data_IF_981988903582
#
_entry.id   IF_981988903582
#
_cell.length_a   1.000
_cell.length_b   1.000
_cell.length_c   1.000
_cell.angle_alpha   90.00
_cell.angle_beta   90.00
_cell.angle_gamma   90.00
#
_symmetry.space_group_name_H-M   'P 1'
#
loop_
_entity.id
_entity.type
_entity.pdbx_description
1 polymer ?
#
# COMPACT_ATOMS: atom_id res chain seq x y z
N UNK A 1 1.39 6.95 -17.82
CA UNK A 1 1.64 5.63 -18.43
C UNK A 1 1.77 5.10 -16.65
N UNK A 2 1.57 3.96 -16.58
CA UNK A 2 1.42 2.97 -15.27
C UNK A 2 3.24 3.46 -14.52
N UNK A 3 4.07 3.16 -15.90
CA UNK A 3 5.61 4.34 -15.44
C UNK A 3 5.57 5.62 -14.60
N UNK A 4 5.11 6.06 -14.91
CA UNK A 4 5.02 7.19 -14.33
C UNK A 4 4.14 7.32 -12.69
N UNK A 5 3.51 6.59 -12.94
CA UNK A 5 2.69 6.18 -11.43
C UNK A 5 3.35 5.97 -10.55
N UNK A 6 3.86 4.87 -10.91
CA UNK A 6 4.83 3.82 -10.00
C UNK A 6 6.25 4.36 -9.72
N UNK A 7 6.93 5.56 -10.80
CA UNK A 7 7.84 6.55 -10.37
C UNK A 7 7.62 7.01 -9.21
N UNK A 8 6.46 7.91 -9.40
CA UNK A 8 5.84 8.59 -8.35
C UNK A 8 5.34 8.38 -7.17
N UNK A 9 4.89 7.18 -7.20
CA UNK A 9 4.86 5.80 -6.19
C UNK A 9 5.59 5.87 -5.14
N UNK A 10 6.97 5.69 -5.08
CA UNK A 10 8.33 5.18 -4.67
C UNK A 10 9.00 6.50 -4.61
N UNK A 11 8.98 7.89 -5.47
CA UNK A 11 9.92 8.53 -5.15
C UNK A 11 10.27 9.05 -3.98
N UNK A 12 9.52 8.99 -3.11
CA UNK A 12 9.58 9.24 -1.77
C UNK A 12 10.65 8.25 -0.66
N UNK A 13 11.20 7.12 -1.97
CA UNK A 13 12.24 6.17 -0.73
C UNK A 13 13.41 6.73 -0.95
N UNK A 14 13.23 6.85 0.57
CA UNK A 14 15.16 7.18 0.80
C UNK A 14 16.27 5.39 1.01
N UNK A 15 15.77 4.75 0.98
CA UNK A 15 16.93 3.65 0.74
C UNK A 15 15.89 2.70 0.06
N UNK A 16 16.30 1.27 -0.21
CA UNK A 16 15.58 -0.16 -0.50
C UNK A 16 15.18 -0.08 -1.66
N UNK A 17 14.81 1.47 -2.59
CA UNK A 17 14.36 1.41 -4.50
C UNK A 17 14.83 0.41 -4.89
N UNK A 18 16.32 0.22 -5.14
CA UNK A 18 16.97 -0.84 -5.88
C UNK A 18 16.82 -1.87 -5.56
N UNK A 19 16.37 -2.58 -4.32
CA UNK A 19 15.57 -3.76 -4.08
C UNK A 19 14.34 -4.06 -4.87
N UNK A 20 13.45 -3.07 -5.27
CA UNK A 20 12.61 -3.06 -6.27
C UNK A 20 12.70 -3.01 -7.39
N UNK A 21 13.49 -2.09 -8.14
CA UNK A 21 13.44 -1.76 -9.64
C UNK A 21 15.13 -1.81 -9.89
N UNK A 22 15.79 -2.06 -9.42
CA UNK A 22 16.89 -2.53 -9.75
C UNK A 22 18.11 -1.50 -10.40
N UNK A 23 17.62 -0.27 -9.54
CA UNK A 23 18.32 1.04 -9.56
C UNK A 23 18.07 2.48 -8.24
N UNK A 24 18.47 2.99 -8.17
CA UNK A 24 18.96 4.29 -6.98
C UNK A 24 18.09 5.53 -7.61
N UNK A 25 17.85 5.52 -9.13
CA UNK A 25 16.60 6.41 -9.56
C UNK A 25 15.51 6.35 -9.84
N UNK A 26 15.15 4.77 -9.80
CA UNK A 26 13.61 4.46 -10.24
C UNK A 26 13.88 4.69 -11.60
N UNK A 27 14.25 4.82 -12.12
CA UNK A 27 13.78 5.25 -13.76
C UNK A 27 14.00 3.74 -14.71
N UNK A 28 14.39 2.83 -14.17
CA UNK A 28 13.83 1.38 -14.99
C UNK A 28 12.79 1.04 -15.47
N UNK A 29 12.73 0.59 -16.63
CA UNK A 29 10.99 -0.14 -16.86
C UNK A 29 10.57 -0.90 -15.90
N UNK A 30 8.98 -0.18 -15.74
CA UNK A 30 8.58 -1.44 -14.10
C UNK A 30 8.43 -2.41 -14.91
N UNK A 31 8.07 -3.51 -15.81
CA UNK A 31 8.36 -4.61 -16.36
C UNK A 31 9.45 -5.58 -15.62
N UNK A 32 10.50 -4.66 -15.49
CA UNK A 32 11.83 -5.48 -15.02
C UNK A 32 11.70 -5.15 -13.09
N UNK A 33 10.99 -4.71 -12.58
CA UNK A 33 10.71 -4.23 -11.39
C UNK A 33 9.83 -5.39 -10.76
N UNK A 34 10.48 -5.96 -9.32
CA UNK A 34 10.18 -6.58 -8.60
C UNK A 34 9.22 -6.42 -8.23
N UNK A 35 8.22 -7.50 -7.76
CA UNK A 35 7.08 -7.65 -6.69
C UNK A 35 5.87 -6.80 -7.73
N UNK A 36 5.86 -6.49 -8.78
CA UNK A 36 4.61 -6.44 -9.63
C UNK A 36 3.85 -7.50 -10.51
N UNK A 37 2.74 -8.03 -10.33
CA UNK A 37 2.52 -8.55 -11.26
C UNK A 37 1.49 -7.75 -12.21
N UNK A 38 1.14 -8.39 -13.76
CA UNK A 38 0.62 -8.06 -14.74
C UNK A 38 -0.36 -8.89 -14.93
N UNK A 39 -1.63 -7.76 -15.82
CA UNK A 39 -2.51 -8.78 -16.33
C UNK A 39 -1.90 -8.81 -17.90
N UNK A 40 -3.12 -10.07 -18.52
CA UNK A 40 -2.64 -10.26 -20.04
C UNK A 40 -3.05 -8.86 -21.01
N UNK A 41 -3.20 -7.69 -20.65
CA UNK A 41 -3.43 -6.47 -21.15
C UNK A 41 -1.85 -5.85 -20.77
N UNK A 42 -1.02 -6.48 -20.12
CA UNK A 42 0.57 -5.25 -19.36
C UNK A 42 -0.08 -4.47 -18.58
N UNK A 43 -1.71 -4.18 -17.63
CA UNK A 43 -2.12 -3.74 -16.57
C UNK A 43 -1.30 -4.21 -15.43
N UNK A 44 -0.37 -3.20 -14.41
CA UNK A 44 -0.48 -3.74 -13.23
C UNK A 44 -1.50 -4.22 -11.65
N UNK A 45 -1.64 -5.45 -11.27
CA UNK A 45 -3.42 -5.53 -10.95
C UNK A 45 -2.76 -5.49 -9.24
N UNK A 46 -1.43 -6.14 -9.13
CA UNK A 46 -0.98 -5.96 -7.54
C UNK A 46 0.95 -5.81 -7.43
N UNK A 47 0.81 -5.10 -6.27
CA UNK A 47 2.33 -4.44 -5.65
C UNK A 47 2.17 -4.73 -4.31
N UNK A 48 3.28 -5.37 -4.39
CA UNK A 48 4.31 -5.92 -2.92
C UNK A 48 5.12 -5.21 -2.81
N UNK A 49 5.57 -4.44 -1.88
CA UNK A 49 6.30 -4.26 -1.10
C UNK A 49 6.95 -4.66 0.36
N UNK A 50 7.76 -5.69 0.30
CA UNK A 50 8.04 -6.38 1.52
C UNK A 50 9.54 -6.54 1.95
N UNK A 51 10.63 -5.14 1.06
CA UNK A 51 12.23 -5.50 1.95
C UNK A 51 12.09 -4.50 3.04
N UNK A 52 12.93 -5.21 4.36
CA UNK A 52 13.03 -4.35 5.46
C UNK A 52 14.10 -3.34 5.08
N UNK A 53 14.94 -3.13 4.11
CA UNK A 53 16.08 -1.72 3.36
C UNK A 53 14.91 -0.72 3.07
N UNK A 54 12.99 -0.80 2.98
CA UNK A 54 12.55 0.36 2.43
C UNK A 54 12.58 1.33 3.74
N UNK A 55 13.11 2.20 3.29
CA UNK A 55 12.72 3.47 4.17
C UNK A 55 11.99 4.79 3.54
N UNK A 56 11.79 6.10 4.18
CA UNK A 56 11.17 6.83 3.26
C UNK A 56 9.56 7.17 3.19
N UNK A 57 9.29 7.42 2.09
CA UNK A 57 7.59 7.91 2.20
C UNK A 57 7.50 7.08 0.64
N UNK A 58 5.79 7.21 0.99
CA UNK A 58 5.01 6.53 -0.35
C UNK A 58 4.19 7.49 -0.61
N UNK A 59 3.49 7.30 -1.84
CA UNK A 59 2.19 8.54 -1.71
C UNK A 59 1.34 7.99 -2.50
N UNK A 60 0.20 7.39 -1.89
CA UNK A 60 -0.51 6.32 -2.21
C UNK A 60 -1.45 7.00 -3.24
N UNK A 61 -1.67 8.22 -3.60
CA UNK A 61 -2.53 9.02 -4.63
C UNK A 61 -1.88 8.54 -6.04
N UNK A 62 -0.42 7.86 -6.81
CA UNK A 62 0.29 7.11 -7.42
C UNK A 62 0.01 5.76 -7.65
N UNK A 63 -0.95 4.82 -6.82
CA UNK A 63 -0.91 3.82 -7.36
C UNK A 63 -2.29 3.29 -8.47
N UNK A 64 -2.15 2.84 -9.19
CA UNK A 64 -2.40 3.32 -10.44
C UNK A 64 -3.89 2.59 -10.65
N UNK A 65 -4.92 2.70 -11.30
CA UNK A 65 -6.36 2.65 -10.84
C UNK A 65 -6.74 1.19 -10.93
N UNK A 66 -5.72 -0.03 -12.19
CA UNK A 66 -6.13 -1.10 -11.84
C UNK A 66 -5.48 -2.39 -10.72
N UNK A 67 -4.84 -1.62 -10.35
CA UNK A 67 -4.04 -2.11 -8.81
C UNK A 67 -5.41 -2.50 -8.17
N UNK A 68 -5.88 -3.96 -7.58
CA UNK A 68 -6.89 -4.62 -6.87
C UNK A 68 -5.94 -5.32 -5.57
N UNK A 69 -4.85 -5.50 -5.82
CA UNK A 69 -4.23 -5.70 -4.27
C UNK A 69 -2.81 -4.92 -4.06
N UNK A 70 -2.79 -4.54 -3.07
CA UNK A 70 -2.30 -3.62 -2.77
C UNK A 70 -0.91 -3.77 -1.14
N UNK A 71 0.07 -4.15 -1.18
CA UNK A 71 0.89 -5.00 -0.33
C UNK A 71 2.04 -4.20 0.37
N UNK A 72 2.01 -3.22 1.54
CA UNK A 72 3.37 -2.94 1.87
C UNK A 72 3.32 -3.39 3.46
N UNK A 73 4.39 -4.04 3.62
CA UNK A 73 4.74 -5.18 4.57
C UNK A 73 6.26 -5.20 5.19
N UNK A 74 6.28 -5.26 6.63
CA UNK A 74 7.62 -5.28 7.39
C UNK A 74 8.56 -4.28 6.40
N UNK A 75 8.25 -3.42 6.26
CA UNK A 75 9.00 -2.07 5.53
C UNK A 75 9.55 -1.19 6.85
N UNK A 76 10.39 -0.31 7.28
CA UNK A 76 10.09 0.86 7.75
C UNK A 76 9.88 2.17 7.88
N UNK A 77 9.00 2.26 6.85
CA UNK A 77 7.98 3.68 6.60
C UNK A 77 7.26 3.84 7.63
N UNK A 78 7.50 5.38 7.91
CA UNK A 78 7.10 5.88 8.97
C UNK A 78 6.53 6.94 8.46
N UNK A 79 4.96 7.19 8.29
CA UNK A 79 4.15 8.14 8.03
C UNK A 79 2.63 8.06 8.54
N UNK A 80 1.70 9.10 7.91
CA UNK A 80 0.68 8.95 7.76
C UNK A 80 -0.13 8.15 6.55
N UNK A 81 -1.28 7.67 6.89
CA UNK A 81 -1.96 7.13 5.20
C UNK A 81 -2.64 7.80 5.33
N UNK A 82 -2.81 8.32 3.77
CA UNK A 82 -4.21 9.01 3.28
C UNK A 82 -5.03 7.91 2.45
N UNK A 83 -6.00 7.88 2.49
CA UNK A 83 -6.93 6.33 1.81
C UNK A 83 -7.84 6.98 1.04
N UNK A 84 -7.76 8.30 1.00
CA UNK A 84 -8.86 9.23 0.50
C UNK A 84 -8.98 8.47 -1.36
N UNK A 85 -8.06 8.50 -2.08
CA UNK A 85 -7.90 7.72 -3.60
C UNK A 85 -7.51 6.79 -3.80
N UNK A 86 -7.48 5.68 -2.58
CA UNK A 86 -6.82 4.34 -3.13
C UNK A 86 -7.61 4.02 -4.49
N UNK A 87 -7.57 3.10 -5.49
CA UNK A 87 -7.88 2.54 -6.25
C UNK A 87 -9.23 1.17 -5.84
N UNK A 88 -9.97 1.02 -6.15
CA UNK A 88 -11.34 -0.26 -6.22
C UNK A 88 -10.28 -1.49 -6.02
N UNK A 89 -9.69 -1.73 -4.31
CA UNK A 89 -8.91 -2.45 -4.24
C UNK A 89 -10.04 -3.43 -3.34
N UNK A 90 -9.23 -5.03 -3.69
CA UNK A 90 -10.13 -6.05 -3.38
C UNK A 90 -9.25 -6.17 -1.51
N UNK A 91 -7.87 -6.34 -1.99
CA UNK A 91 -6.74 -6.40 -0.89
C UNK A 91 -5.85 -5.25 -0.25
N UNK A 92 -5.87 -4.91 1.19
CA UNK A 92 -5.03 -3.89 0.98
C UNK A 92 -4.47 -4.62 2.25
N UNK A 93 -2.46 -4.69 2.64
CA UNK A 93 -1.88 -4.72 4.02
C UNK A 93 -0.95 -3.60 3.59
N UNK A 94 -0.84 -3.00 4.91
CA UNK A 94 -0.36 -2.06 6.02
C UNK A 94 1.05 -2.62 6.71
N UNK A 95 0.70 -4.17 7.08
CA UNK A 95 1.43 -4.24 8.54
C UNK A 95 2.36 -4.68 8.35
N UNK A 96 2.71 -4.32 10.31
CA UNK A 96 4.63 -4.79 10.20
C UNK A 96 5.36 -3.72 9.63
N UNK A 97 4.40 -1.92 9.68
CA UNK A 97 5.57 -0.96 9.20
C UNK A 97 5.44 -0.33 10.57
N UNK A 98 6.42 1.39 10.44
CA UNK A 98 5.87 2.47 11.46
C UNK A 98 4.85 3.53 11.24
N UNK A 99 3.21 3.27 10.09
CA UNK A 99 2.33 3.87 10.28
C UNK A 99 2.34 4.50 11.61
N UNK A 100 1.81 6.11 11.82
CA UNK A 100 0.99 6.56 12.48
C UNK A 100 -0.84 7.53 12.30
N UNK A 101 -0.98 7.79 13.13
CA UNK A 101 -1.89 8.81 13.04
C UNK A 101 -3.47 8.13 13.28
N UNK A 102 -4.76 9.14 12.67
CA UNK A 102 -5.90 8.68 12.57
C UNK A 102 -6.33 7.48 11.11
N UNK A 103 -6.47 6.32 11.98
CA UNK A 103 -6.82 5.48 10.47
C UNK A 103 -8.37 5.70 9.96
N UNK A 104 -8.46 5.75 8.56
CA UNK A 104 -9.74 6.82 7.89
C UNK A 104 -10.69 5.48 7.72
N UNK A 105 -11.11 4.92 8.46
CA UNK A 105 -12.11 3.39 8.45
C UNK A 105 -13.02 3.75 6.89
N UNK A 106 -14.06 5.35 6.92
CA UNK A 106 -15.18 5.56 6.13
C UNK A 106 -14.29 6.00 4.86
N UNK A 107 -12.92 5.84 4.61
CA UNK A 107 -12.50 6.19 3.61
C UNK A 107 -11.76 5.38 2.59
N UNK A 108 -11.98 3.78 3.08
CA UNK A 108 -11.94 2.33 2.42
C UNK A 108 -12.37 2.59 0.88
N UNK A 109 -11.68 1.61 -0.16
CA UNK A 109 -12.70 1.26 -1.05
C UNK A 109 -13.57 0.67 -1.12
N UNK A 110 -14.90 0.47 -1.70
CA UNK A 110 -16.04 -0.09 -1.55
C UNK A 110 -15.82 -1.61 -1.97
N UNK A 111 -15.00 -2.31 -2.29
CA UNK A 111 -14.76 -3.30 -2.75
C UNK A 111 -13.78 -3.81 -1.99
N UNK A 112 -13.11 -3.54 -1.16
CA UNK A 112 -12.72 -3.98 0.07
C UNK A 112 -12.87 -5.30 0.93
N UNK A 113 -11.98 -6.44 0.71
CA UNK A 113 -12.50 -7.64 0.83
C UNK A 113 -11.28 -8.14 2.36
N UNK A 114 -10.33 -7.85 1.96
CA UNK A 114 -9.27 -7.83 3.12
C UNK A 114 -8.58 -6.75 3.68
N UNK A 115 -8.21 -6.60 4.80
CA UNK A 115 -7.68 -5.26 5.41
C UNK A 115 -6.99 -5.85 6.78
N UNK A 116 -5.24 -5.76 6.40
CA UNK A 116 -4.29 -6.30 7.23
C UNK A 116 -3.70 -4.86 7.58
N UNK A 117 -3.53 -4.27 8.88
CA UNK A 117 -2.89 -3.08 9.35
C UNK A 117 -2.28 -2.60 10.89
N UNK A 118 -2.22 -4.27 11.35
CA UNK A 118 -1.51 -4.99 12.30
C UNK A 118 0.07 -4.36 12.14
N UNK A 119 0.62 -4.37 13.88
CA UNK A 119 2.11 -4.03 13.89
C UNK A 119 2.26 -2.75 13.42
N UNK A 120 1.44 -1.52 14.02
CA UNK A 120 1.66 -0.44 13.51
C UNK A 120 1.34 0.50 14.68
N UNK A 121 1.70 2.03 14.44
CA UNK A 121 0.62 2.86 15.48
C UNK A 121 -0.59 3.67 15.22
N UNK A 122 -0.93 3.06 14.66
CA UNK A 122 -2.74 3.99 13.75
C UNK A 122 -3.39 4.23 15.21
N UNK A 123 -4.25 5.20 15.16
CA UNK A 123 -5.04 5.00 16.50
C UNK A 123 -6.48 5.52 15.34
N UNK A 124 -7.74 5.92 16.26
CA UNK A 124 -8.93 6.10 15.56
C UNK A 124 -10.38 5.59 16.34
N UNK A 125 -10.89 5.97 16.65
CA UNK A 125 -12.68 5.05 16.45
C UNK A 125 -12.94 4.59 15.05
N UNK A 126 -13.53 3.25 15.12
CA UNK A 126 -14.29 2.36 14.73
C UNK A 126 -15.46 2.07 14.24
N UNK A 127 -15.84 2.53 13.59
CA UNK A 127 -17.99 2.02 13.63
C UNK A 127 -17.85 0.81 12.69
N UNK A 128 -18.14 -0.17 13.54
CA UNK A 128 -18.36 -1.47 13.03
C UNK A 128 -19.37 -2.17 12.11
N UNK A 129 -20.69 -1.09 11.90
CA UNK A 129 -21.65 -1.37 10.79
C UNK A 129 -21.14 -1.28 9.95
N UNK A 130 -19.29 0.05 9.48
CA UNK A 130 -19.22 0.00 7.93
C UNK A 130 -18.49 -1.16 7.54
N UNK A 131 -17.43 -2.01 8.45
CA UNK A 131 -16.32 -2.75 8.32
C UNK A 131 -17.29 -3.93 8.02
N UNK A 132 -18.61 -4.05 8.90
CA UNK A 132 -18.97 -5.91 8.19
C UNK A 132 -19.95 -5.56 6.72
N UNK A 133 -19.56 -4.41 6.34
CA UNK A 133 -20.17 -4.81 4.80
C UNK A 133 -19.85 -5.53 3.47
N UNK A 134 -18.32 -5.55 3.82
CA UNK A 134 -17.62 -6.16 2.22
C UNK A 134 -15.85 -6.43 3.10
N UNK A 135 -15.97 -6.58 4.28
CA UNK A 135 -14.41 -6.73 4.91
C UNK A 135 -15.11 -8.25 5.05
N UNK A 136 -14.55 -9.11 4.52
CA UNK A 136 -14.37 -10.93 5.01
C UNK A 136 -13.42 -10.74 6.16
N UNK A 137 -12.01 -10.47 5.98
CA UNK A 137 -10.74 -10.72 6.92
C UNK A 137 -10.14 -9.20 7.35
N UNK A 138 -10.18 -9.33 9.20
CA UNK A 138 -9.69 -7.84 9.10
C UNK A 138 -8.65 -7.95 10.41
N UNK A 139 -6.94 -7.68 10.14
CA UNK A 139 -6.21 -7.57 11.67
C UNK A 139 -5.81 -6.02 11.82
N UNK A 140 -6.31 -5.89 12.75
CA UNK A 140 -5.98 -4.70 13.48
C UNK A 140 -4.73 -4.57 14.73
N UNK A 141 -5.11 -5.15 15.37
CA UNK A 141 -3.80 -6.03 16.49
C UNK A 141 -2.59 -5.30 16.61
N UNK A 142 -1.90 -5.09 17.49
CA UNK A 142 -1.00 -3.79 17.94
C UNK A 142 -1.03 -3.04 17.04
N UNK A 143 -1.90 -2.11 17.01
CA UNK A 143 -2.34 -0.62 16.79
C UNK A 143 -2.84 -0.05 18.32
N UNK A 144 -2.98 1.25 18.13
CA UNK A 144 -3.34 1.80 19.44
C UNK A 144 -5.16 2.49 18.92
N UNK A 145 -6.16 1.51 18.51
CA UNK A 145 -7.37 1.90 17.92
C UNK A 145 -7.80 1.37 19.30
#
# INVERSE_FOLDING_TARGET
SQQTLMELLIAGFTEGKEDICGSSDGQSDITEWRFLEFDDTGDIYEILFDQHSITGSLDFRWIPLTVTSFFVCETQLEQTVDLTNLPGLYELSLSMNKFYGTFAFDSLPENLAELYIFGNAFSGSMKLEKLLRNLLYVKLEQNKF
#
